data_IF_808059375874
#
_entry.id   IF_808059375874
#
_cell.length_a   1.000
_cell.length_b   1.000
_cell.length_c   1.000
_cell.angle_alpha   90.00
_cell.angle_beta   90.00
_cell.angle_gamma   90.00
#
_symmetry.space_group_name_H-M   'P 1'
#
loop_
_entity.id
_entity.type
_entity.pdbx_description
1 polymer ?
#
# COMPACT_ATOMS: atom_id res chain seq x y z
N UNK A 1 -3.69 -4.12 -0.19
CA UNK A 1 -2.19 -3.88 -1.11
C UNK A 1 -1.70 -4.74 0.14
N UNK A 2 -0.55 -5.33 -0.86
CA UNK A 2 0.35 -6.70 -0.29
C UNK A 2 1.79 -6.32 -0.55
N UNK A 3 2.25 -5.21 -1.63
CA UNK A 3 3.39 -4.70 -1.69
C UNK A 3 3.61 -3.04 -1.40
N UNK A 4 4.76 -2.28 -1.03
CA UNK A 4 4.99 -1.28 -0.84
C UNK A 4 6.71 -1.05 -1.27
N UNK A 5 6.96 -0.45 -2.10
CA UNK A 5 8.24 -0.35 -2.09
C UNK A 5 8.56 1.59 -1.94
N UNK A 6 9.41 2.04 -1.13
CA UNK A 6 9.71 3.01 -0.60
C UNK A 6 11.35 3.39 -0.78
N UNK A 7 11.39 4.33 -2.08
CA UNK A 7 13.12 4.99 -1.86
C UNK A 7 12.73 6.10 -0.93
N UNK A 8 13.88 6.53 0.01
CA UNK A 8 13.98 7.46 0.29
C UNK A 8 14.96 8.81 -0.27
N UNK A 9 15.01 9.97 -0.03
CA UNK A 9 15.94 11.39 -0.69
C UNK A 9 15.73 12.31 -1.06
N UNK A 10 16.29 13.04 -2.02
CA UNK A 10 15.18 14.44 -2.65
C UNK A 10 14.38 14.02 -2.89
N UNK A 11 14.06 13.24 -4.18
CA UNK A 11 12.85 12.46 -4.33
C UNK A 11 12.52 11.69 -3.34
N UNK A 12 11.49 11.54 -2.49
CA UNK A 12 10.69 10.31 -2.31
C UNK A 12 9.97 9.57 -3.04
N UNK A 13 10.12 8.06 -2.92
CA UNK A 13 9.37 7.56 -4.43
C UNK A 13 8.45 6.50 -3.50
N UNK A 14 7.41 6.11 -3.42
CA UNK A 14 6.85 5.42 -3.25
C UNK A 14 5.96 4.25 -4.60
N UNK A 15 6.18 3.16 -4.49
CA UNK A 15 5.31 2.25 -5.61
C UNK A 15 4.33 1.35 -4.44
N UNK A 16 2.91 1.33 -4.98
CA UNK A 16 2.12 0.35 -3.92
C UNK A 16 1.69 -0.86 -5.37
N UNK A 17 2.02 -2.46 -4.78
CA UNK A 17 0.98 -2.87 -5.43
C UNK A 17 -0.04 -3.65 -4.93
N UNK A 18 -1.07 -3.29 -5.62
CA UNK A 18 -2.69 -4.01 -4.89
C UNK A 18 -2.89 -5.26 -5.29
N UNK A 19 -2.96 -6.13 -4.43
CA UNK A 19 -3.04 -7.75 -4.78
C UNK A 19 -4.51 -7.64 -3.89
N UNK A 20 -5.44 -8.06 -4.50
CA UNK A 20 -7.29 -8.44 -3.97
C UNK A 20 -7.93 -9.25 -5.24
N UNK A 21 -9.04 -9.64 -4.47
CA UNK A 21 -10.25 -10.74 -5.41
C UNK A 21 -10.42 -10.17 -6.32
N UNK A 22 -10.37 -10.43 -7.50
CA UNK A 22 -10.94 -9.31 -9.02
C UNK A 22 -12.00 -9.61 -9.10
N UNK A 23 -13.13 -9.71 -7.99
CA UNK A 23 -14.53 -9.17 -7.79
C UNK A 23 -14.67 -8.26 -7.04
N UNK A 24 -13.55 -7.81 -5.74
CA UNK A 24 -14.02 -6.89 -5.50
C UNK A 24 -14.29 -5.37 -5.99
N UNK A 25 -15.17 -4.63 -5.81
CA UNK A 25 -15.41 -3.44 -6.49
C UNK A 25 -14.79 -2.24 -6.06
N UNK A 26 -14.13 -1.02 -6.58
CA UNK A 26 -13.32 -0.30 -6.79
C UNK A 26 -13.50 0.88 -7.63
N UNK A 27 -13.02 2.23 -7.21
CA UNK A 27 -12.55 3.24 -8.29
C UNK A 27 -11.39 3.75 -8.33
N UNK A 28 -11.03 4.10 -9.34
CA UNK A 28 -9.94 4.75 -9.88
C UNK A 28 -9.32 5.76 -8.83
N UNK A 29 -7.70 6.26 -9.00
CA UNK A 29 -8.05 7.77 -8.17
C UNK A 29 -8.54 9.28 -8.07
N UNK A 30 -8.65 9.34 -7.27
CA UNK A 30 -9.98 10.67 -7.15
C UNK A 30 -9.98 11.08 -6.00
N UNK A 31 -10.47 12.23 -5.08
CA UNK A 31 -10.69 13.39 -4.48
C UNK A 31 -12.61 12.28 -4.01
N UNK A 32 -12.57 11.13 -3.42
CA UNK A 32 -13.69 10.36 -3.17
C UNK A 32 -14.39 10.98 -2.14
N UNK A 33 -13.73 11.74 -1.03
CA UNK A 33 -13.87 11.60 0.39
C UNK A 33 -13.86 12.97 1.08
N UNK A 34 -15.49 13.37 1.05
CA UNK A 34 -15.39 14.96 1.83
C UNK A 34 -14.70 15.48 2.95
N UNK A 35 -14.55 13.94 3.69
CA UNK A 35 -14.10 15.05 4.79
C UNK A 35 -12.73 14.75 4.87
N UNK A 36 -11.68 14.41 3.73
CA UNK A 36 -10.37 14.41 3.50
C UNK A 36 -10.48 15.34 2.33
N UNK A 37 -10.74 16.58 2.18
CA UNK A 37 -10.10 17.37 1.59
C UNK A 37 -8.84 17.65 0.65
N UNK A 38 -8.40 17.15 -0.81
CA UNK A 38 -7.07 17.38 -1.01
C UNK A 38 -6.43 16.01 -1.08
N UNK A 39 -7.20 15.01 -0.64
CA UNK A 39 -7.05 13.57 -0.64
C UNK A 39 -7.36 12.97 -1.62
N UNK A 40 -6.37 12.31 -2.25
CA UNK A 40 -6.58 11.30 -3.56
C UNK A 40 -5.93 9.85 -3.43
N UNK A 41 -6.50 9.12 -3.84
CA UNK A 41 -6.87 7.44 -3.86
C UNK A 41 -7.44 7.00 -4.29
N UNK A 42 -7.29 5.73 -4.51
CA UNK A 42 -8.33 4.89 -5.14
C UNK A 42 -9.63 4.20 -4.14
N UNK A 43 -10.60 4.09 -4.48
CA UNK A 43 -11.61 3.99 -3.30
C UNK A 43 -12.05 2.37 -4.00
N UNK A 44 -11.67 1.84 -2.71
CA UNK A 44 -12.70 0.75 -1.94
C UNK A 44 -14.06 0.92 -1.57
N UNK A 45 -14.53 0.04 -2.82
CA UNK A 45 -16.69 0.39 -3.09
C UNK A 45 -17.23 0.05 -2.22
N UNK A 46 -16.55 -1.72 -1.25
CA UNK A 46 -17.09 -2.49 -0.34
C UNK A 46 -16.83 -1.79 1.11
N UNK A 47 -14.99 -1.45 1.26
CA UNK A 47 -15.10 -0.68 2.69
C UNK A 47 -14.84 0.70 2.81
N UNK A 48 -15.34 0.96 1.49
CA UNK A 48 -15.51 3.07 1.42
C UNK A 48 -13.70 3.59 1.85
N UNK A 49 -12.77 2.81 2.05
CA UNK A 49 -11.67 3.29 1.88
C UNK A 49 -10.85 3.40 1.06
N UNK A 50 -9.08 3.30 1.61
CA UNK A 50 -8.30 3.68 0.13
C UNK A 50 -6.94 2.76 0.89
N UNK A 51 -5.99 1.72 0.18
CA UNK A 51 -5.22 1.28 0.11
C UNK A 51 -3.99 2.26 -0.15
N UNK A 52 -3.86 3.33 -0.64
CA UNK A 52 -2.90 4.40 -0.62
C UNK A 52 -3.68 5.41 -0.90
N UNK A 53 -3.31 6.32 0.10
CA UNK A 53 -3.88 8.13 0.46
C UNK A 53 -2.59 9.28 -0.62
N UNK A 54 -3.00 9.98 -0.92
CA UNK A 54 -1.97 11.08 -1.26
C UNK A 54 -2.28 12.22 -1.43
N UNK A 55 -2.16 13.18 -0.34
CA UNK A 55 -2.17 14.43 -0.14
C UNK A 55 -1.66 15.71 -0.72
N UNK A 56 -1.39 16.19 -1.94
CA UNK A 56 -0.49 16.52 -2.62
C UNK A 56 0.11 18.00 -2.06
N UNK A 57 -1.04 18.70 -1.56
CA UNK A 57 -0.57 19.85 -0.98
C UNK A 57 0.18 20.42 0.18
N UNK A 58 -0.17 18.99 0.96
CA UNK A 58 0.39 18.57 2.42
C UNK A 58 2.09 17.99 2.04
N UNK A 59 2.18 17.41 0.69
CA UNK A 59 3.30 16.75 -0.18
C UNK A 59 3.62 15.15 0.86
N UNK A 60 2.32 14.77 1.21
CA UNK A 60 2.39 13.33 1.97
C UNK A 60 1.49 12.00 1.36
N UNK A 61 1.83 11.45 1.53
CA UNK A 61 1.32 9.93 1.65
C UNK A 61 1.49 9.16 2.61
N UNK A 62 0.27 8.29 2.18
CA UNK A 62 0.03 6.80 3.23
C UNK A 62 -0.27 5.70 2.67
N UNK A 63 0.24 4.39 2.96
CA UNK A 63 -0.27 3.74 2.56
C UNK A 63 -0.59 2.33 3.66
N UNK A 64 -1.17 1.64 2.85
CA UNK A 64 -2.15 0.39 4.05
C UNK A 64 -1.61 -0.79 3.33
N UNK A 65 -1.02 -1.98 4.42
CA UNK A 65 -1.35 -3.40 3.69
C UNK A 65 -1.72 -4.25 5.03
N UNK A 66 -2.18 -5.39 4.67
CA UNK A 66 -2.86 -6.11 5.42
C UNK A 66 -1.83 -6.51 6.54
N UNK A 67 -1.77 -6.76 7.68
CA UNK A 67 -0.72 -7.81 8.42
C UNK A 67 -1.36 -8.74 8.83
N UNK A 68 -0.41 -9.63 9.40
CA UNK A 68 -0.53 -10.87 10.34
C UNK A 68 -0.71 -10.83 11.42
N UNK A 69 -1.66 -11.71 12.34
CA UNK A 69 -1.80 -11.69 13.51
C UNK A 69 -2.99 -11.82 14.29
N UNK A 70 -3.70 -11.37 15.45
CA UNK A 70 -4.60 -11.51 15.76
C UNK A 70 -6.13 -10.91 15.34
N UNK A 71 -6.96 -11.31 14.72
CA UNK A 71 -8.24 -11.04 14.13
C UNK A 71 -8.90 -9.71 15.10
N UNK A 72 -9.15 -8.88 14.67
CA UNK A 72 -10.44 -7.96 15.99
C UNK A 72 -11.91 -8.61 15.90
N UNK A 73 -12.11 -8.35 17.06
CA UNK A 73 -13.47 -9.28 17.15
C UNK A 73 -14.81 -8.77 16.29
N UNK A 74 -15.65 -9.51 15.45
CA UNK A 74 -16.25 -9.14 14.46
C UNK A 74 -17.52 -8.41 14.55
N UNK A 75 -17.66 -8.48 15.82
CA UNK A 75 -18.89 -7.60 16.63
C UNK A 75 -18.20 -5.94 16.69
N UNK A 76 -17.24 -5.75 16.81
CA UNK A 76 -16.53 -4.25 17.01
C UNK A 76 -16.05 -4.19 15.94
N UNK A 77 -15.38 -4.83 15.15
CA UNK A 77 -14.34 -4.79 13.53
C UNK A 77 -14.61 -3.47 12.63
N UNK A 78 -13.81 -2.46 12.68
CA UNK A 78 -14.14 -1.25 11.73
C UNK A 78 -13.27 -1.38 10.30
N UNK A 79 -13.48 -0.72 9.42
CA UNK A 79 -12.56 -0.85 8.08
C UNK A 79 -10.69 -0.52 8.37
N UNK A 80 -9.78 -1.11 8.00
CA UNK A 80 -8.77 -0.37 8.45
C UNK A 80 -8.57 0.87 7.05
N UNK A 81 -8.74 1.48 6.25
CA UNK A 81 -9.24 2.09 4.61
C UNK A 81 -9.75 3.02 5.18
N UNK A 82 -9.59 3.69 6.51
CA UNK A 82 -9.73 5.14 6.74
C UNK A 82 -8.59 5.78 7.42
N UNK A 83 -7.70 4.44 7.74
CA UNK A 83 -6.34 4.65 8.65
C UNK A 83 -5.45 5.76 7.39
N UNK A 84 -5.49 5.06 5.94
CA UNK A 84 -4.48 5.56 5.47
C UNK A 84 -5.05 7.17 4.60
N UNK A 85 -6.42 7.50 4.67
CA UNK A 85 -6.99 8.75 4.58
C UNK A 85 -6.51 9.82 5.45
N UNK A 86 -6.72 9.36 7.14
CA UNK A 86 -6.28 10.28 8.15
C UNK A 86 -4.65 10.19 8.22
N UNK A 87 -4.22 9.35 8.14
CA UNK A 87 -2.73 9.62 8.24
C UNK A 87 -2.32 10.72 7.23
N UNK A 88 -2.49 10.66 5.74
CA UNK A 88 -1.87 11.24 4.81
C UNK A 88 -2.72 12.98 4.99
N UNK A 89 -3.68 13.09 5.30
CA UNK A 89 -4.72 14.50 5.38
C UNK A 89 -4.23 15.17 7.10
N UNK A 90 -3.77 14.21 7.94
CA UNK A 90 -3.34 14.94 9.41
C UNK A 90 -2.09 15.02 9.62
N UNK A 91 -1.07 14.20 8.66
CA UNK A 91 0.43 13.84 9.06
C UNK A 91 0.55 13.03 10.23
N UNK A 92 -0.29 12.50 10.86
CA UNK A 92 -0.18 11.49 12.13
C UNK A 92 -0.35 10.11 11.83
N UNK A 93 0.30 9.00 12.55
CA UNK A 93 -0.34 7.93 12.65
C UNK A 93 -1.08 7.50 13.79
N UNK A 94 -2.36 6.64 13.73
CA UNK A 94 -3.33 6.42 14.84
C UNK A 94 -2.56 6.56 16.29
N UNK A 95 -3.52 6.93 17.07
CA UNK A 95 -2.67 6.74 18.50
C UNK A 95 -4.19 6.20 19.32
N UNK A 96 -3.70 5.81 20.17
CA UNK A 96 -4.88 4.97 21.27
C UNK A 96 -5.15 3.48 20.98
N UNK A 97 -6.64 3.17 21.11
CA UNK A 97 -7.03 2.02 21.28
C UNK A 97 -6.98 1.37 19.79
N UNK A 98 -6.18 0.22 19.14
CA UNK A 98 -6.02 -0.63 17.62
C UNK A 98 -6.74 -1.62 17.50
N UNK A 99 -7.32 -1.91 18.69
CA UNK A 99 -8.06 -3.43 19.19
C UNK A 99 -9.24 -3.85 18.03
N UNK A 100 -9.80 -2.64 17.49
CA UNK A 100 -10.72 -3.21 16.63
C UNK A 100 -10.71 -3.08 15.28
N UNK A 101 -9.14 -2.97 14.67
CA UNK A 101 -8.53 -3.32 13.76
C UNK A 101 -7.96 -4.55 13.20
N UNK A 102 -8.07 -5.52 12.29
CA UNK A 102 -7.58 -6.47 11.72
C UNK A 102 -6.24 -5.52 11.90
N UNK A 103 -4.74 -6.84 11.98
CA UNK A 103 -3.91 -6.50 11.54
C UNK A 103 -3.26 -5.57 10.46
N UNK A 104 -2.51 -5.00 10.31
CA UNK A 104 -2.37 -4.22 9.72
C UNK A 104 -0.82 -3.10 9.30
N UNK A 105 -0.22 -3.25 8.71
CA UNK A 105 0.89 -1.82 8.17
C UNK A 105 0.22 -0.61 7.68
N UNK A 106 0.72 0.71 8.52
CA UNK A 106 0.40 1.56 7.51
C UNK A 106 2.11 2.21 7.49
N UNK A 107 2.01 3.20 6.11
CA UNK A 107 3.30 3.33 6.13
C UNK A 107 2.94 4.97 6.06
N UNK A 108 3.34 6.05 6.51
CA UNK A 108 2.99 7.70 6.32
C UNK A 108 4.09 7.80 6.20
N UNK A 109 4.67 8.91 4.79
CA UNK A 109 5.76 9.21 4.17
C UNK A 109 5.72 10.42 3.77
N UNK A 110 6.99 11.78 3.77
CA UNK A 110 6.83 12.83 3.70
C UNK A 110 8.37 13.29 3.66
N UNK A 111 8.73 14.10 2.84
CA UNK A 111 9.99 14.61 2.41
C UNK A 111 11.52 14.44 3.79
N UNK A 112 10.46 14.57 4.48
CA UNK A 112 11.57 14.52 6.07
C UNK A 112 11.62 13.39 6.52
N UNK A 113 10.47 12.29 6.70
CA UNK A 113 10.54 11.10 7.17
C UNK A 113 9.32 10.07 6.56
N UNK A 114 9.71 9.07 6.52
CA UNK A 114 8.92 7.74 6.69
C UNK A 114 9.02 6.61 7.79
N UNK A 115 8.04 6.49 7.95
CA UNK A 115 7.27 6.19 9.44
C UNK A 115 6.75 4.37 9.17
N UNK A 116 6.45 3.90 9.65
CA UNK A 116 6.13 2.56 9.53
C UNK A 116 5.01 2.67 11.10
N UNK A 117 3.60 2.15 10.88
CA UNK A 117 2.94 1.40 12.19
C UNK A 117 2.86 -0.23 11.69
N UNK A 118 3.43 -1.43 12.11
CA UNK A 118 2.74 -2.45 12.24
C UNK A 118 1.75 -2.49 13.89
N UNK A 119 0.48 -3.16 13.46
CA UNK A 119 -0.29 -4.20 14.16
C UNK A 119 -0.43 -5.13 14.09
N UNK A 120 -0.53 -6.09 14.82
CA UNK A 120 -0.21 -6.97 14.91
C UNK A 120 -1.55 -8.00 15.37
N UNK A 121 -2.59 -6.85 15.78
CA UNK A 121 -3.95 -7.80 16.72
C UNK A 121 -3.48 -7.43 18.43
N UNK A 122 -2.52 -7.29 18.82
CA UNK A 122 -1.74 -6.93 20.53
C UNK A 122 -1.05 -6.18 20.34
N UNK A 123 0.11 -5.78 19.76
CA UNK A 123 1.40 -4.62 20.01
C UNK A 123 1.16 -3.91 18.91
N UNK A 124 1.04 -2.58 18.94
CA UNK A 124 1.45 -1.79 18.08
C UNK A 124 2.98 -1.14 18.06
N UNK A 125 3.95 -1.56 17.03
CA UNK A 125 5.29 -1.19 16.48
C UNK A 125 5.02 -0.12 15.84
N UNK A 126 6.05 0.70 15.87
CA UNK A 126 6.49 1.67 15.63
C UNK A 126 8.06 2.07 15.02
N UNK A 127 8.26 2.71 13.85
CA UNK A 127 9.49 2.83 13.41
C UNK A 127 9.65 3.29 12.22
N UNK A 128 10.61 4.45 12.05
CA UNK A 128 10.97 4.76 10.61
C UNK A 128 12.08 4.02 9.62
N UNK A 129 11.48 4.13 8.43
CA UNK A 129 12.13 3.32 7.52
C UNK A 129 13.47 3.98 7.17
N UNK A 130 14.26 2.60 6.78
CA UNK A 130 15.88 3.43 6.94
C UNK A 130 15.88 4.02 5.86
N UNK A 131 17.26 5.07 5.17
CA UNK A 131 17.61 5.71 4.33
C UNK A 131 17.94 4.26 3.02
N UNK A 132 17.63 5.12 1.72
CA UNK A 132 17.75 3.82 1.11
C UNK A 132 16.50 3.81 0.50
N UNK A 133 15.79 2.53 -0.30
CA UNK A 133 14.77 1.70 -0.38
C UNK A 133 14.66 0.58 0.17
N UNK A 134 13.31 0.65 0.50
CA UNK A 134 13.14 -0.41 1.53
C UNK A 134 11.76 -1.40 0.71
N UNK A 135 11.57 -2.54 1.17
CA UNK A 135 9.99 -2.79 0.88
C UNK A 135 9.22 -3.92 2.13
N UNK A 136 8.20 -3.01 2.19
CA UNK A 136 6.80 -3.37 3.15
C UNK A 136 5.90 -4.38 2.55
N UNK A 137 5.64 -5.70 3.25
CA UNK A 137 4.66 -6.92 2.63
C UNK A 137 3.38 -6.75 3.64
N UNK A 138 3.07 -8.06 3.52
CA UNK A 138 2.19 -8.39 4.77
C UNK A 138 2.48 -8.65 5.98
N UNK A 139 3.71 -9.46 5.87
CA UNK A 139 4.86 -9.64 6.89
C UNK A 139 5.44 -8.04 7.82
N UNK A 140 5.52 -6.65 7.34
CA UNK A 140 5.98 -6.41 7.95
C UNK A 140 7.17 -5.63 6.80
N UNK A 141 8.58 -5.10 7.74
CA UNK A 141 9.32 -5.13 6.95
C UNK A 141 10.31 -6.21 7.23
N UNK A 142 10.33 -7.28 6.31
CA UNK A 142 10.46 -8.63 6.57
C UNK A 142 11.58 -8.92 5.17
N UNK A 143 12.97 -9.15 5.72
CA UNK A 143 14.12 -8.91 4.53
C UNK A 143 14.03 -10.58 4.55
N UNK A 144 13.54 -11.41 5.67
CA UNK A 144 13.22 -13.44 5.14
C UNK A 144 12.10 -13.70 3.94
N UNK A 145 11.39 -12.57 3.66
CA UNK A 145 10.47 -12.67 2.78
C UNK A 145 11.04 -13.20 1.58
N UNK A 146 10.11 -13.95 0.42
CA UNK A 146 10.71 -14.17 -0.39
C UNK A 146 10.60 -13.41 -1.33
N UNK A 147 9.34 -12.68 -1.68
CA UNK A 147 9.12 -11.53 -2.36
C UNK A 147 10.29 -10.39 -1.90
N UNK A 148 10.90 -10.25 -1.01
CA UNK A 148 11.62 -9.18 -0.41
C UNK A 148 12.58 -9.19 -1.07
N UNK A 149 13.08 -10.96 -0.90
CA UNK A 149 14.92 -11.56 -1.21
C UNK A 149 15.10 -11.37 -2.98
N UNK A 150 14.01 -11.77 -3.59
CA UNK A 150 13.78 -11.70 -4.82
C UNK A 150 13.82 -10.31 -5.52
N UNK A 151 12.99 -9.50 -5.22
CA UNK A 151 12.45 -7.91 -5.92
C UNK A 151 13.57 -6.51 -5.17
N UNK A 152 13.79 -6.97 -3.66
CA UNK A 152 13.96 -5.33 -3.46
C UNK A 152 15.41 -5.21 -3.53
N UNK A 153 16.61 -5.85 -3.89
CA UNK A 153 17.83 -6.20 -4.94
C UNK A 153 17.72 -5.30 -6.10
N UNK A 154 16.62 -5.76 -6.62
CA UNK A 154 15.96 -5.30 -8.34
C UNK A 154 16.08 -3.55 -7.96
N UNK A 155 15.11 -3.33 -7.29
CA UNK A 155 14.68 -1.81 -6.77
C UNK A 155 15.88 -1.16 -6.38
N UNK A 156 16.18 -1.55 -5.86
CA UNK A 156 17.66 -0.60 -5.30
C UNK A 156 18.55 -0.33 -6.41
N UNK A 157 18.89 -1.23 -7.33
CA UNK A 157 19.70 -1.70 -8.85
C UNK A 157 18.92 -0.46 -10.00
N UNK A 158 17.63 -0.35 -9.35
CA UNK A 158 17.53 0.35 -10.58
C UNK A 158 16.47 1.67 -10.49
N UNK A 159 17.01 2.34 -11.83
CA UNK A 159 15.85 3.50 -11.60
C UNK A 159 14.72 4.23 -12.03
N UNK A 160 14.23 2.42 -13.15
CA UNK A 160 12.93 2.44 -14.06
C UNK A 160 12.34 1.33 -13.12
N UNK A 161 11.82 1.80 -12.31
CA UNK A 161 10.76 0.75 -11.76
C UNK A 161 10.04 0.15 -12.26
N UNK A 162 9.54 1.07 -13.17
CA UNK A 162 8.34 0.52 -14.30
C UNK A 162 8.48 -0.79 -14.94
N UNK A 163 9.71 -0.53 -15.63
CA UNK A 163 10.09 -2.04 -15.85
C UNK A 163 10.02 -3.05 -15.27
N UNK A 164 10.23 -2.89 -14.09
CA UNK A 164 10.03 -4.11 -12.99
C UNK A 164 8.75 -4.70 -13.07
N UNK A 165 7.56 -3.96 -12.96
CA UNK A 165 6.05 -4.57 -12.73
C UNK A 165 5.67 -4.84 -14.24
N UNK A 166 6.09 -4.61 -14.87
CA UNK A 166 5.93 -4.91 -16.82
C UNK A 166 6.35 -6.73 -16.82
N UNK A 167 6.38 -7.36 -15.83
CA UNK A 167 6.65 -8.94 -15.78
C UNK A 167 4.85 -10.08 -15.73
N UNK A 168 5.02 -10.58 -16.83
CA UNK A 168 4.09 -11.37 -16.61
C UNK A 168 3.81 -12.12 -15.51
N UNK A 169 2.13 -12.03 -14.68
CA UNK A 169 2.02 -12.52 -13.81
C UNK A 169 1.79 -13.79 -13.51
N UNK A 170 2.17 -14.35 -12.18
CA UNK A 170 2.70 -15.73 -11.77
C UNK A 170 1.59 -15.93 -10.97
N UNK A 171 1.58 -17.00 -10.83
CA UNK A 171 0.88 -18.09 -9.89
C UNK A 171 1.67 -18.27 -8.22
N UNK A 172 2.51 -17.42 -8.41
CA UNK A 172 3.59 -17.96 -7.57
C UNK A 172 3.20 -16.55 -6.55
N UNK A 173 2.85 -16.81 -5.65
CA UNK A 173 2.60 -15.68 -4.14
C UNK A 173 3.81 -14.97 -4.02
N UNK A 174 4.96 -15.19 -4.40
CA UNK A 174 6.57 -14.95 -4.18
C UNK A 174 6.66 -13.64 -5.20
N UNK A 175 6.12 -13.71 -6.49
CA UNK A 175 5.85 -12.74 -7.58
C UNK A 175 5.34 -11.73 -6.82
N UNK A 176 5.76 -10.64 -7.71
CA UNK A 176 5.96 -9.03 -7.50
C UNK A 176 4.56 -8.85 -8.18
N UNK A 177 3.87 -9.77 -9.04
CA UNK A 177 2.58 -9.34 -9.90
C UNK A 177 2.04 -10.69 -10.37
N UNK A 178 0.81 -11.32 -9.40
CA UNK A 178 0.48 -12.25 -9.01
C UNK A 178 -0.83 -12.62 -9.72
N UNK A 179 -1.00 -13.81 -10.04
CA UNK A 179 -2.90 -14.15 -10.47
C UNK A 179 -3.18 -15.57 -10.16
N UNK A 180 -3.27 -15.87 -9.13
CA UNK A 180 -3.83 -16.75 -8.61
C UNK A 180 -5.37 -17.32 -8.98
N UNK A 181 -5.62 -18.10 -9.35
CA UNK A 181 -7.21 -19.24 -9.29
C UNK A 181 -7.12 -20.00 -7.83
N UNK A 182 -7.95 -19.61 -6.98
CA UNK A 182 -8.52 -20.48 -6.08
C UNK A 182 -9.04 -21.67 -6.44
N UNK A 183 -9.41 -22.96 -5.51
CA UNK A 183 -10.01 -23.73 -5.69
C UNK A 183 -11.50 -23.96 -5.75
N UNK A 184 -12.09 -22.30 -5.67
CA UNK A 184 -13.40 -22.02 -5.38
C UNK A 184 -13.51 -21.49 -6.43
N UNK A 185 -12.79 -21.45 -7.29
CA UNK A 185 -12.66 -20.54 -8.72
C UNK A 185 -12.57 -19.09 -8.49
N UNK A 186 -12.34 -18.54 -7.00
CA UNK A 186 -12.36 -16.73 -7.04
C UNK A 186 -10.68 -16.52 -7.48
N UNK A 187 -10.58 -15.39 -8.20
CA UNK A 187 -9.26 -15.16 -8.61
C UNK A 187 -8.58 -13.83 -7.74
N UNK A 188 -7.53 -14.12 -7.00
CA UNK A 188 -6.52 -13.23 -6.38
C UNK A 188 -5.63 -12.85 -7.62
N UNK A 189 -5.67 -11.58 -7.80
CA UNK A 189 -4.47 -10.92 -8.64
C UNK A 189 -4.01 -9.52 -8.35
N UNK A 190 -2.72 -9.33 -8.81
CA UNK A 190 -2.59 -8.02 -8.48
C UNK A 190 -3.51 -7.37 -9.63
N UNK A 191 -3.86 -5.85 -8.90
CA UNK A 191 -5.25 -5.55 -9.72
C UNK A 191 -4.84 -4.01 -9.99
N UNK A 192 -4.19 -3.72 -9.63
CA UNK A 192 -3.37 -2.10 -9.94
C UNK A 192 -1.89 -1.62 -9.16
N UNK A 193 -1.06 -0.97 -10.15
CA UNK A 193 -0.05 -0.24 -9.55
C UNK A 193 -0.24 1.31 -9.51
N UNK A 194 -0.09 1.94 -8.08
CA UNK A 194 0.40 3.24 -7.68
C UNK A 194 1.72 3.69 -8.01
N UNK A 195 2.44 4.27 -8.34
CA UNK A 195 3.64 5.24 -7.88
C UNK A 195 3.58 6.80 -7.49
N UNK A 196 4.10 7.10 -6.94
CA UNK A 196 3.78 8.38 -6.31
C UNK A 196 5.33 9.06 -6.19
N UNK A 197 5.57 10.17 -6.39
CA UNK A 197 7.14 10.83 -6.33
C UNK A 197 6.30 12.52 -5.30
N UNK A 198 7.31 12.09 -4.50
CA UNK A 198 7.63 13.81 -3.71
C UNK A 198 8.51 14.26 -3.79
N UNK A 199 8.46 15.61 -4.28
CA UNK A 199 9.50 16.91 -4.40
C UNK A 199 9.00 18.14 -3.71
N UNK A 200 9.99 18.77 -3.43
CA UNK A 200 9.68 20.04 -2.90
C UNK A 200 8.82 21.01 -3.26
N UNK A 201 8.51 20.78 -5.19
CA UNK A 201 7.98 21.79 -5.72
C UNK A 201 6.32 20.85 -6.10
N UNK A 202 6.92 19.34 -6.09
CA UNK A 202 5.68 18.51 -6.85
C UNK A 202 5.54 17.59 -6.53
N UNK A 203 4.21 17.19 -6.56
CA UNK A 203 3.49 15.55 -5.92
C UNK A 203 3.17 14.91 -7.48
N UNK A 204 3.54 14.01 -7.47
CA UNK A 204 3.69 13.21 -8.82
C UNK A 204 2.44 11.92 -8.10
N UNK A 205 1.52 11.68 -9.18
CA UNK A 205 0.93 10.25 -8.40
C UNK A 205 0.38 9.81 -9.78
N UNK A 206 0.97 8.69 -10.56
CA UNK A 206 0.60 7.58 -11.39
C UNK A 206 -0.09 6.56 -11.03
N UNK A 207 -0.89 5.61 -11.81
CA UNK A 207 -2.09 4.86 -11.93
C UNK A 207 -1.99 3.50 -12.77
N UNK A 208 -1.23 2.74 -12.77
CA UNK A 208 -1.89 1.51 -14.27
C UNK A 208 -2.68 0.68 -13.27
N UNK A 209 -4.10 0.74 -13.89
CA UNK A 209 -5.18 -0.31 -14.15
C UNK A 209 -4.49 -1.96 -14.74
N UNK A 210 -4.06 -3.14 -14.04
CA UNK A 210 -3.69 -4.44 -14.16
C UNK A 210 -4.85 -4.73 -15.09
N UNK A 211 -5.90 -4.40 -15.01
CA UNK A 211 -7.38 -5.31 -14.72
C UNK A 211 -7.61 -5.65 -16.68
N UNK A 212 -7.39 -3.54 -17.14
CA UNK A 212 -8.19 -3.24 -18.39
C UNK A 212 -7.37 -4.22 -19.69
N UNK A 213 -6.39 -4.48 -19.49
CA UNK A 213 -5.65 -5.78 -20.65
C UNK A 213 -6.07 -6.63 -21.00
N UNK A 214 -7.02 -7.01 -19.82
CA UNK A 214 -7.31 -9.22 -19.64
C UNK A 214 -8.78 -9.39 -20.02
N UNK A 215 -9.46 -8.81 -20.76
CA UNK A 215 -10.37 -9.28 -21.64
C UNK A 215 -10.22 -9.62 -22.66
N UNK A 216 -9.37 -9.59 -23.21
CA UNK A 216 -8.72 -9.62 -25.11
C UNK A 216 -8.46 -11.16 -25.37
#
# INVERSE_FOLDING_TARGET
MCTLIVKTGPRLTLMGVRDEFADRPWEGPGEHWPDYPGVIGGRDLKAGGTWLAVHPAARRAAALLNGHGRAAEETTKVSRGDLALKAAYTGELPEGDLTRYDPFHLVLADLTRVRLLSWDGERPVRSDLPAGTSMVVNSGLDDESERVRAYLPRFRDSDDWRALIEEEPSADRGALIIRHELPDGRLFASLSVMEVAIEPGEVTYEFTDLTADRDG
#
